data_IF_082649490657
#
_entry.id   IF_082649490657
#
_cell.length_a   1.000
_cell.length_b   1.000
_cell.length_c   1.000
_cell.angle_alpha   90.00
_cell.angle_beta   90.00
_cell.angle_gamma   90.00
#
_symmetry.space_group_name_H-M   'P 1'
#
loop_
_entity.id
_entity.type
_entity.pdbx_description
1 polymer ?
#
# COMPACT_ATOMS: atom_id res chain seq x y z
N UNK A 1 -16.67 -40.80 33.12
CA UNK A 1 -15.74 -39.61 32.38
C UNK A 1 -15.80 -39.32 30.93
N UNK A 2 -16.23 -38.02 30.83
CA UNK A 2 -15.97 -37.90 29.00
C UNK A 2 -17.05 -36.04 28.86
N UNK A 3 -17.68 -35.38 30.00
CA UNK A 3 -18.16 -34.22 29.53
C UNK A 3 -17.53 -32.99 29.59
N UNK A 4 -16.54 -33.23 30.38
CA UNK A 4 -15.32 -32.03 30.01
C UNK A 4 -14.61 -31.32 28.45
N UNK A 5 -14.32 -33.12 28.00
CA UNK A 5 -13.48 -32.41 26.88
C UNK A 5 -14.08 -32.31 25.33
N UNK A 6 -15.20 -32.42 25.92
CA UNK A 6 -16.34 -32.49 23.65
C UNK A 6 -16.82 -31.23 24.24
N UNK A 7 -16.95 -30.51 25.55
CA UNK A 7 -17.72 -29.02 25.25
C UNK A 7 -16.50 -27.86 24.92
N UNK A 8 -15.16 -28.28 25.22
CA UNK A 8 -13.95 -27.60 25.03
C UNK A 8 -14.09 -27.60 23.51
N UNK A 9 -13.74 -28.81 22.99
CA UNK A 9 -13.68 -28.87 21.35
C UNK A 9 -14.79 -28.45 20.53
N UNK A 10 -16.60 -28.09 21.03
CA UNK A 10 -17.36 -27.71 20.34
C UNK A 10 -17.38 -25.98 20.47
N UNK A 11 -16.84 -25.48 21.74
CA UNK A 11 -16.14 -24.10 21.18
C UNK A 11 -15.12 -23.61 20.74
N UNK A 12 -14.05 -24.46 20.67
CA UNK A 12 -12.80 -24.24 19.73
C UNK A 12 -13.27 -24.68 17.84
N UNK A 13 -14.22 -25.55 17.61
CA UNK A 13 -14.77 -25.63 16.54
C UNK A 13 -15.60 -24.21 15.99
N UNK A 14 -15.93 -23.45 16.71
CA UNK A 14 -16.96 -22.77 16.06
C UNK A 14 -15.76 -21.48 16.32
N UNK A 15 -14.60 -20.99 16.66
CA UNK A 15 -13.88 -20.01 16.52
C UNK A 15 -13.74 -19.23 18.03
N UNK A 16 -14.41 -19.87 19.16
CA UNK A 16 -15.12 -18.82 20.18
C UNK A 16 -14.01 -19.44 21.51
N UNK A 17 -12.86 -18.86 21.88
CA UNK A 17 -11.82 -19.47 22.87
C UNK A 17 -12.38 -18.38 24.29
N UNK A 18 -12.64 -18.97 25.25
CA UNK A 18 -13.08 -18.30 26.36
C UNK A 18 -11.63 -17.74 27.57
N UNK A 19 -10.93 -16.78 27.75
CA UNK A 19 -10.85 -16.87 28.83
C UNK A 19 -8.86 -16.55 28.27
N UNK A 20 -8.29 -14.61 28.20
CA UNK A 20 -7.14 -14.04 28.83
C UNK A 20 -6.27 -13.87 27.82
N UNK A 21 -6.24 -12.65 27.58
CA UNK A 21 -5.06 -12.32 27.46
C UNK A 21 -3.88 -12.52 27.78
N UNK A 22 -2.69 -11.69 26.61
CA UNK A 22 -1.32 -11.61 26.95
C UNK A 22 -0.08 -12.63 26.70
N UNK A 23 0.74 -12.70 25.35
CA UNK A 23 1.75 -12.80 25.33
C UNK A 23 2.03 -14.75 25.54
N UNK A 24 2.86 -14.77 24.55
CA UNK A 24 3.94 -15.86 24.09
C UNK A 24 4.33 -16.85 24.61
N UNK A 25 4.21 -18.37 23.64
CA UNK A 25 5.20 -19.33 23.65
C UNK A 25 4.71 -20.14 22.45
N UNK A 26 4.99 -20.48 21.53
CA UNK A 26 6.11 -21.40 21.62
C UNK A 26 6.26 -22.64 21.36
N UNK A 27 5.08 -23.81 20.88
CA UNK A 27 6.60 -24.55 20.10
C UNK A 27 6.12 -25.99 20.27
N UNK A 28 6.18 -27.39 19.21
CA UNK A 28 6.81 -27.23 18.70
C UNK A 28 6.25 -28.82 17.52
N UNK A 29 6.18 -28.52 16.44
CA UNK A 29 6.50 -29.97 15.82
C UNK A 29 6.99 -29.93 14.32
N UNK A 30 8.44 -30.36 14.28
CA UNK A 30 9.16 -30.24 13.02
C UNK A 30 9.77 -29.08 12.23
N UNK A 31 11.47 -29.34 12.37
CA UNK A 31 12.06 -28.03 11.76
C UNK A 31 13.02 -28.48 10.72
N UNK A 32 13.10 -27.25 9.63
CA UNK A 32 14.46 -26.68 8.67
C UNK A 32 13.74 -25.45 7.88
N UNK A 33 13.47 -24.65 8.57
CA UNK A 33 13.34 -22.87 7.98
C UNK A 33 14.83 -23.20 7.05
N UNK A 34 14.62 -22.56 5.85
CA UNK A 34 15.03 -21.57 5.66
C UNK A 34 14.53 -20.46 5.77
N UNK A 35 14.94 -19.32 6.20
CA UNK A 35 14.03 -18.01 6.57
C UNK A 35 13.21 -17.16 5.21
N UNK A 36 12.45 -16.43 5.91
CA UNK A 36 11.60 -15.60 4.65
C UNK A 36 10.55 -16.00 4.15
N UNK A 37 9.68 -14.91 4.24
CA UNK A 37 8.22 -15.14 3.49
C UNK A 37 7.18 -15.31 3.52
N UNK A 38 6.07 -14.29 3.79
CA UNK A 38 4.82 -13.90 3.44
C UNK A 38 4.13 -12.36 3.60
N UNK A 39 5.11 -11.78 2.81
CA UNK A 39 4.51 -11.42 1.88
C UNK A 39 2.64 -10.42 1.76
N UNK A 40 2.43 -9.64 2.42
CA UNK A 40 1.32 -8.78 2.32
C UNK A 40 1.26 -8.64 0.44
N UNK A 41 0.72 -10.11 -0.03
CA UNK A 41 -0.37 -9.36 -1.06
C UNK A 41 0.83 -8.97 -2.22
N UNK A 42 1.63 -9.95 -3.35
CA UNK A 42 2.14 -9.40 -4.57
C UNK A 42 0.72 -9.53 -5.31
N UNK A 43 0.75 -9.39 -6.98
CA UNK A 43 1.66 -8.75 -8.13
C UNK A 43 0.76 -7.81 -8.81
N UNK A 44 1.47 -6.17 -8.96
CA UNK A 44 0.78 -5.87 -9.76
C UNK A 44 2.11 -4.46 -10.44
N UNK A 45 2.88 -5.28 -10.82
CA UNK A 45 3.45 -4.50 -12.01
C UNK A 45 2.51 -4.96 -13.44
N UNK A 46 1.29 -4.13 -13.44
CA UNK A 46 0.51 -4.44 -14.78
C UNK A 46 1.64 -3.77 -15.86
N UNK A 47 1.49 -4.58 -16.86
CA UNK A 47 2.32 -4.01 -17.94
C UNK A 47 1.92 -2.49 -18.23
N UNK A 48 2.99 -1.88 -17.68
CA UNK A 48 2.91 -0.13 -18.39
C UNK A 48 2.47 -0.14 -18.84
N UNK A 49 0.90 0.35 -19.08
CA UNK A 49 -0.36 0.51 -19.72
C UNK A 49 0.39 1.80 -20.75
N UNK A 50 1.59 1.90 -21.96
CA UNK A 50 1.70 3.13 -22.65
C UNK A 50 0.86 3.99 -22.33
N UNK A 51 -0.10 3.75 -22.89
CA UNK A 51 -1.24 4.92 -23.01
C UNK A 51 -1.67 5.88 -21.33
N UNK A 52 -1.50 5.32 -19.84
CA UNK A 52 -1.32 5.37 -18.72
C UNK A 52 -0.63 6.57 -18.75
N UNK A 53 0.72 6.66 -19.13
CA UNK A 53 1.74 7.73 -19.11
C UNK A 53 1.06 8.74 -20.37
N UNK A 54 0.65 9.17 -21.07
CA UNK A 54 0.00 10.04 -21.96
C UNK A 54 -1.38 10.47 -21.32
N UNK A 55 -2.15 10.02 -20.39
CA UNK A 55 -3.18 10.46 -19.62
C UNK A 55 -3.00 11.47 -18.78
N UNK A 56 -3.59 12.65 -19.56
CA UNK A 56 -3.75 14.06 -18.71
C UNK A 56 -4.00 13.70 -16.98
N UNK A 57 -3.36 15.24 -16.68
CA UNK A 57 -3.36 15.21 -15.31
C UNK A 57 -5.19 15.89 -14.85
N UNK A 58 -5.90 16.32 -15.72
CA UNK A 58 -7.18 16.44 -15.98
C UNK A 58 -8.09 15.48 -15.65
N UNK A 59 -7.88 14.40 -16.35
CA UNK A 59 -9.03 13.12 -15.48
C UNK A 59 -8.26 12.53 -14.75
N UNK A 60 -7.31 12.71 -13.87
CA UNK A 60 -7.39 12.48 -12.39
C UNK A 60 -7.63 13.35 -11.35
N UNK A 61 -8.35 13.05 -10.48
CA UNK A 61 -9.17 13.28 -9.45
C UNK A 61 -8.39 13.70 -8.46
N UNK A 62 -7.31 14.68 -8.95
CA UNK A 62 -6.60 15.18 -7.83
C UNK A 62 -7.66 16.53 -6.73
N UNK A 63 -6.91 16.52 -5.72
CA UNK A 63 -6.86 18.16 -4.81
C UNK A 63 -6.66 19.03 -5.71
N UNK A 64 -7.52 20.11 -5.50
CA UNK A 64 -6.82 21.65 -6.06
C UNK A 64 -5.93 21.82 -6.05
N UNK A 65 -4.87 21.55 -5.02
CA UNK A 65 -3.80 22.04 -4.41
C UNK A 65 -3.14 20.77 -5.33
N UNK A 66 -2.97 19.85 -5.25
CA UNK A 66 -2.12 18.60 -6.19
C UNK A 66 -1.95 19.34 -7.50
N UNK A 67 -2.98 19.75 -8.04
CA UNK A 67 -3.50 20.59 -9.75
C UNK A 67 -2.89 21.35 -9.44
N UNK A 68 -2.83 22.76 -8.80
CA UNK A 68 -2.26 23.89 -8.83
C UNK A 68 -0.97 23.69 -8.57
N UNK A 69 -0.44 22.85 -7.53
CA UNK A 69 1.36 22.73 -7.64
C UNK A 69 1.45 22.02 -8.66
N UNK A 70 1.17 20.84 -9.49
CA UNK A 70 1.38 20.17 -10.66
C UNK A 70 1.61 21.27 -11.80
N UNK A 71 0.30 22.16 -12.12
CA UNK A 71 0.54 23.25 -13.05
C UNK A 71 1.56 24.46 -12.84
N UNK A 72 2.10 24.46 -11.57
CA UNK A 72 3.04 25.25 -11.35
C UNK A 72 4.43 24.61 -12.14
N UNK A 73 4.67 22.92 -11.85
CA UNK A 73 5.59 22.61 -12.52
C UNK A 73 5.90 22.16 -13.75
N UNK A 74 4.26 22.43 -13.94
CA UNK A 74 4.05 22.88 -15.69
C UNK A 74 4.27 21.21 -16.65
N UNK A 75 3.61 20.25 -15.77
CA UNK A 75 3.15 18.87 -16.09
C UNK A 75 1.85 18.88 -16.14
N UNK A 76 1.72 18.11 -16.92
CA UNK A 76 0.61 18.15 -17.74
C UNK A 76 0.02 16.73 -18.73
N UNK A 77 0.62 15.48 -17.88
CA UNK A 77 0.74 14.30 -17.92
C UNK A 77 1.38 13.42 -17.05
N UNK A 78 0.50 12.42 -16.62
CA UNK A 78 1.00 11.41 -15.22
C UNK A 78 2.36 10.86 -15.92
N UNK A 79 2.95 10.84 -17.19
CA UNK A 79 4.05 10.70 -17.98
C UNK A 79 5.24 11.28 -16.83
N UNK A 80 4.91 12.62 -17.00
CA UNK A 80 6.02 13.75 -16.92
C UNK A 80 6.10 13.85 -15.08
N UNK A 81 4.59 13.47 -14.44
CA UNK A 81 4.57 13.63 -13.26
C UNK A 81 5.46 11.96 -12.34
N UNK A 82 5.31 11.00 -12.91
CA UNK A 82 5.94 9.67 -12.58
C UNK A 82 7.38 10.09 -12.91
N UNK A 83 8.20 10.71 -13.85
CA UNK A 83 9.40 10.86 -14.02
C UNK A 83 9.97 11.75 -13.27
N UNK A 84 9.36 12.70 -12.31
CA UNK A 84 9.57 13.28 -11.26
C UNK A 84 10.01 12.96 -9.89
N UNK A 85 10.21 13.46 -9.00
CA UNK A 85 11.20 12.23 -7.89
C UNK A 85 10.34 13.10 -6.67
N UNK A 86 9.81 12.39 -5.55
CA UNK A 86 8.94 13.10 -4.60
C UNK A 86 9.74 14.32 -3.87
N UNK A 87 10.91 14.51 -4.13
CA UNK A 87 12.19 15.45 -3.44
C UNK A 87 11.87 16.90 -4.13
N UNK A 88 11.62 16.86 -5.37
CA UNK A 88 11.44 18.27 -6.50
C UNK A 88 10.00 18.54 -6.55
N UNK A 89 8.76 17.18 -6.19
CA UNK A 89 7.46 17.41 -5.54
C UNK A 89 7.63 18.70 -4.56
N UNK A 90 8.17 17.96 -3.13
CA UNK A 90 7.94 18.42 -1.70
C UNK A 90 9.14 19.78 -1.89
N UNK A 91 9.72 20.43 -3.02
CA UNK A 91 10.37 21.90 -3.05
C UNK A 91 9.40 22.79 -3.26
N UNK A 92 8.55 21.88 -4.16
CA UNK A 92 7.69 23.21 -5.00
C UNK A 92 6.74 23.79 -3.64
N UNK A 93 6.95 25.55 -4.09
CA UNK A 93 6.29 26.46 -3.21
C UNK A 93 4.93 25.64 -3.09
N UNK A 94 3.65 25.92 -1.83
CA UNK A 94 2.62 25.25 -1.59
C UNK A 94 1.99 23.66 -1.95
N UNK A 95 3.19 22.82 -2.42
CA UNK A 95 3.23 21.34 -1.94
C UNK A 95 3.54 21.11 -0.21
N UNK A 96 3.23 19.81 -0.63
CA UNK A 96 3.48 19.48 1.37
C UNK A 96 2.34 17.94 1.14
N UNK A 97 2.60 17.27 2.47
CA UNK A 97 2.63 15.92 2.72
C UNK A 97 1.63 14.99 2.87
N UNK A 98 0.74 16.06 2.70
CA UNK A 98 -0.92 15.72 1.97
C UNK A 98 -1.05 15.17 0.56
N UNK A 99 -0.95 16.26 -0.31
CA UNK A 99 -0.92 16.52 -1.58
C UNK A 99 -0.09 15.15 -2.25
N UNK A 100 1.29 15.37 -1.93
CA UNK A 100 2.14 14.15 -1.67
C UNK A 100 1.63 12.76 -1.44
N UNK A 101 0.66 12.43 -0.41
CA UNK A 101 0.47 10.94 -0.51
C UNK A 101 -0.94 10.96 -1.17
N UNK A 102 -1.71 12.20 -1.38
CA UNK A 102 -3.13 11.97 -2.33
C UNK A 102 -2.13 11.19 -4.10
N UNK A 103 -0.96 12.28 -4.11
CA UNK A 103 -0.26 11.96 -5.73
C UNK A 103 0.17 10.52 -5.59
N UNK A 104 0.60 10.02 -4.57
CA UNK A 104 1.16 9.14 -4.11
C UNK A 104 0.15 7.74 -4.20
N UNK A 105 -1.02 7.89 -3.47
CA UNK A 105 -2.10 6.81 -3.82
C UNK A 105 -3.00 6.68 -5.20
N UNK A 106 -3.05 7.82 -5.77
CA UNK A 106 -3.60 8.03 -6.79
C UNK A 106 -2.49 7.36 -8.10
N UNK A 107 -1.49 7.89 -7.83
CA UNK A 107 -0.39 6.89 -9.17
C UNK A 107 -0.39 5.47 -8.95
N UNK A 108 -0.81 5.05 -8.04
CA UNK A 108 -0.86 3.62 -7.37
C UNK A 108 -1.82 3.01 -8.02
N UNK A 109 -3.13 3.67 -8.02
CA UNK A 109 -4.34 3.53 -8.23
C UNK A 109 -3.98 3.08 -9.94
N UNK A 110 -3.33 3.43 -10.47
CA UNK A 110 -2.73 3.36 -12.33
C UNK A 110 -1.86 2.64 -12.55
N UNK A 111 -1.25 1.96 -11.18
CA UNK A 111 -0.84 0.80 -11.44
C UNK A 111 1.33 1.63 -11.70
N UNK A 112 1.20 3.42 -11.16
CA UNK A 112 2.34 3.90 -11.40
C UNK A 112 2.75 4.60 -9.87
N UNK A 113 4.42 4.50 -10.29
CA UNK A 113 5.07 5.28 -9.02
C UNK A 113 5.84 5.96 -9.02
N UNK A 114 6.07 7.07 -8.30
CA UNK A 114 7.09 7.95 -8.19
C UNK A 114 8.35 7.76 -8.08
N UNK A 115 9.49 8.90 -8.90
CA UNK A 115 10.66 8.26 -8.90
C UNK A 115 10.95 9.05 -7.32
N UNK A 116 11.56 7.55 -6.34
CA UNK A 116 12.03 7.19 -5.54
C UNK A 116 13.75 8.00 -5.28
N UNK A 117 14.51 8.79 -5.01
CA UNK A 117 15.64 9.19 -5.07
C UNK A 117 16.28 8.26 -4.35
N UNK A 118 16.87 7.38 -4.58
CA UNK A 118 17.56 6.86 -3.50
C UNK A 118 19.46 7.37 -3.22
#
# INVERSE_FOLDING_TARGET
ETSLKEIKEMLAAKGLHLGQSAEEAAALSNPLAPAMELVSQPPAAPAVSDGVMSTPIDRVDFSIRAKRALENLNLKTLGDLAKKSEVELMACKNFGQTSLNEIRQKLSEYGLTLRENV
#
